data_IF_352045059860
#
_entry.id   IF_352045059860
#
_cell.length_a   1.000
_cell.length_b   1.000
_cell.length_c   1.000
_cell.angle_alpha   90.00
_cell.angle_beta   90.00
_cell.angle_gamma   90.00
#
_symmetry.space_group_name_H-M   'P 1'
#
loop_
_entity.id
_entity.type
_entity.pdbx_description
1 polymer ?
#
# COMPACT_ATOMS: atom_id res chain seq x y z
N UNK A 1 13.22 -0.16 10.72
CA UNK A 1 14.55 -0.64 9.75
C UNK A 1 13.73 -1.56 8.93
N UNK A 2 13.49 -1.60 7.56
CA UNK A 2 13.08 -1.76 6.52
C UNK A 2 13.94 -1.69 5.16
N UNK A 3 13.50 -2.68 4.08
CA UNK A 3 13.55 -2.46 2.92
C UNK A 3 13.09 -2.18 1.79
N UNK A 4 12.15 -1.97 2.49
CA UNK A 4 11.25 -1.81 1.60
C UNK A 4 9.87 -1.34 2.61
N UNK A 5 8.60 -0.85 2.35
CA UNK A 5 7.52 0.09 3.00
C UNK A 5 6.38 -0.87 2.83
N UNK A 6 5.69 -1.08 1.26
CA UNK A 6 4.53 -1.83 1.11
C UNK A 6 4.96 -2.24 -0.24
N UNK A 7 3.95 -3.42 -0.64
CA UNK A 7 3.29 -3.63 -1.77
C UNK A 7 2.79 -2.73 -2.37
N UNK A 8 3.21 -2.61 -4.01
CA UNK A 8 1.89 -1.50 -4.68
C UNK A 8 1.64 -2.82 -5.68
N UNK A 9 0.84 -2.53 -6.34
CA UNK A 9 -0.19 -3.35 -7.67
C UNK A 9 -0.80 -2.70 -8.76
N UNK A 10 -1.07 -2.55 -9.35
CA UNK A 10 -1.02 -2.21 -10.42
C UNK A 10 -2.47 -3.40 -11.66
N UNK A 11 -3.26 -2.92 -11.59
CA UNK A 11 -4.76 -3.61 -12.06
C UNK A 11 -4.98 -3.42 -13.46
N UNK A 12 -5.10 -4.17 -14.01
CA UNK A 12 -5.31 -3.55 -15.94
C UNK A 12 -7.13 -3.59 -16.18
N UNK A 13 -7.49 -3.11 -14.37
CA UNK A 13 -8.90 -2.40 -14.62
C UNK A 13 -8.52 -0.67 -14.17
N UNK A 14 -7.10 -0.49 -14.34
CA UNK A 14 -6.40 0.97 -13.80
C UNK A 14 -6.80 1.11 -12.13
N UNK A 15 -6.90 0.17 -11.60
CA UNK A 15 -6.40 0.63 -9.88
C UNK A 15 -5.19 0.32 -9.58
N UNK A 16 -4.47 1.38 -9.03
CA UNK A 16 -3.52 0.73 -8.08
C UNK A 16 -3.45 0.83 -6.65
N UNK A 17 -3.15 -0.19 -6.05
CA UNK A 17 -3.54 -0.31 -4.68
C UNK A 17 -2.07 -0.58 -3.99
N UNK A 18 -1.80 0.22 -2.83
CA UNK A 18 -0.90 0.18 -1.75
C UNK A 18 -1.36 -0.85 -0.57
N UNK A 19 -0.11 -1.67 -0.34
CA UNK A 19 -0.30 -2.00 0.88
C UNK A 19 1.11 -1.91 1.72
N UNK A 20 0.80 -0.70 2.66
CA UNK A 20 1.84 -0.86 3.81
C UNK A 20 2.05 -2.50 4.32
N UNK A 21 3.48 -2.63 4.50
CA UNK A 21 3.87 -4.16 5.14
C UNK A 21 4.08 -3.72 6.62
N UNK A 22 4.20 -5.01 7.27
CA UNK A 22 3.67 -5.32 8.45
C UNK A 22 4.89 -6.09 8.88
N UNK A 23 5.62 -6.50 10.08
CA UNK A 23 6.25 -7.43 11.27
C UNK A 23 4.70 -7.82 11.64
N UNK A 24 4.12 -9.13 11.39
CA UNK A 24 2.99 -9.77 12.14
C UNK A 24 3.64 -10.51 13.27
N UNK A 25 2.67 -10.60 14.45
CA UNK A 25 3.13 -11.57 15.19
C UNK A 25 3.14 -13.58 14.76
N UNK A 26 2.18 -13.37 13.53
CA UNK A 26 2.13 -14.78 12.74
C UNK A 26 2.03 -15.05 11.29
N UNK A 27 2.56 -16.05 10.88
CA UNK A 27 2.68 -16.00 9.56
C UNK A 27 1.20 -15.17 9.02
N UNK A 28 0.87 -14.01 8.40
CA UNK A 28 0.35 -13.59 7.15
C UNK A 28 -0.03 -13.81 5.49
N UNK A 29 -0.55 -13.99 5.28
CA UNK A 29 -0.67 -14.37 3.36
C UNK A 29 -2.02 -13.78 2.93
N UNK A 30 -1.73 -12.66 2.39
CA UNK A 30 -2.59 -12.00 1.79
C UNK A 30 -2.58 -12.01 0.18
N UNK A 31 -4.29 -12.07 -0.24
CA UNK A 31 -3.89 -12.56 -1.78
C UNK A 31 -5.26 -11.58 -2.53
N UNK A 32 -4.53 -10.85 -3.49
CA UNK A 32 -5.35 -9.43 -4.34
C UNK A 32 -5.61 -10.24 -5.10
N UNK A 33 -7.16 -10.75 -6.01
CA UNK A 33 -7.12 -10.88 -6.97
C UNK A 33 -7.23 -9.51 -7.82
N UNK A 34 -6.82 -10.67 -9.12
CA UNK A 34 -6.37 -9.64 -10.44
C UNK A 34 -6.98 -10.10 -11.74
N UNK A 35 -8.18 -8.92 -12.64
CA UNK A 35 -8.69 -10.00 -13.58
C UNK A 35 -7.01 -9.82 -15.03
N UNK A 36 -6.32 -8.89 -14.75
CA UNK A 36 -4.96 -8.93 -15.39
C UNK A 36 -4.07 -7.73 -14.42
N UNK A 37 -3.02 -7.87 -14.72
CA UNK A 37 -1.98 -7.31 -13.76
C UNK A 37 -1.07 -6.52 -15.00
N UNK A 38 -1.06 -5.44 -14.56
CA UNK A 38 -0.05 -4.04 -15.62
C UNK A 38 1.15 -4.10 -14.88
N UNK A 39 1.39 -4.48 -13.25
CA UNK A 39 2.24 -4.35 -12.73
C UNK A 39 2.39 -4.64 -11.46
N UNK A 40 3.21 -5.29 -10.35
CA UNK A 40 3.30 -5.18 -8.79
C UNK A 40 4.86 -5.15 -8.26
N UNK A 41 4.80 -5.04 -7.11
CA UNK A 41 6.13 -4.82 -7.02
C UNK A 41 6.22 -4.67 -5.34
N UNK A 42 8.01 -4.53 -4.83
CA UNK A 42 7.95 -4.00 -3.03
C UNK A 42 8.91 -2.72 -3.50
N UNK A 43 8.12 -1.77 -2.82
CA UNK A 43 8.78 -0.24 -3.51
C UNK A 43 9.15 0.28 -1.45
N UNK A 44 10.20 1.01 -1.42
CA UNK A 44 10.56 1.71 -0.47
C UNK A 44 10.16 3.29 -0.95
N UNK A 45 9.24 4.05 -0.24
CA UNK A 45 9.14 5.06 -0.38
C UNK A 45 9.58 6.23 0.70
N UNK A 46 10.27 5.81 1.92
CA UNK A 46 10.51 6.56 2.49
C UNK A 46 12.47 6.66 2.12
N UNK A 47 12.55 7.69 1.86
CA UNK A 47 14.52 7.92 1.29
C UNK A 47 14.86 9.01 2.08
N UNK A 48 14.33 9.49 3.68
CA UNK A 48 14.78 10.39 4.10
C UNK A 48 15.67 9.64 4.88
N UNK A 49 17.46 9.89 5.24
CA UNK A 49 18.21 9.13 6.48
C UNK A 49 17.63 9.33 7.69
N UNK A 50 16.83 10.41 8.13
CA UNK A 50 16.33 10.42 9.45
C UNK A 50 15.36 9.55 9.39
N UNK A 51 14.49 8.56 8.76
CA UNK A 51 13.62 7.96 9.09
C UNK A 51 14.10 6.46 9.32
N UNK A 52 15.82 6.52 9.44
CA UNK A 52 16.58 4.92 9.80
C UNK A 52 17.46 5.25 10.47
N UNK A 53 18.58 6.58 10.61
CA UNK A 53 19.48 7.17 11.18
C UNK A 53 20.74 6.20 11.32
N UNK A 54 21.15 5.08 10.22
CA UNK A 54 21.82 4.09 10.34
C UNK A 54 22.88 4.46 9.23
N UNK A 55 24.12 4.79 9.79
CA UNK A 55 25.71 5.20 8.74
C UNK A 55 25.58 4.29 8.47
N UNK A 56 25.84 2.35 8.58
CA UNK A 56 26.40 1.59 7.71
C UNK A 56 25.43 0.69 7.14
N UNK A 57 24.24 0.69 7.42
CA UNK A 57 23.25 -0.30 6.04
C UNK A 57 22.58 0.81 5.43
N UNK A 58 22.25 1.99 5.31
CA UNK A 58 22.12 3.19 4.34
C UNK A 58 20.72 2.96 3.58
N UNK A 59 19.70 2.01 4.64
CA UNK A 59 17.89 1.49 4.29
C UNK A 59 17.91 2.52 3.13
N UNK A 60 17.67 3.80 3.57
CA UNK A 60 17.08 4.90 2.38
C UNK A 60 17.70 5.21 1.25
N UNK A 61 18.48 4.17 0.80
CA UNK A 61 18.99 3.66 -1.07
C UNK A 61 18.69 2.65 -0.96
N UNK A 62 18.31 1.96 -0.41
CA UNK A 62 17.93 0.40 -1.09
C UNK A 62 16.88 0.61 -1.87
N UNK A 63 16.77 0.29 -3.52
CA UNK A 63 15.90 0.29 -4.44
C UNK A 63 14.82 -0.55 -3.95
N UNK A 64 13.92 -0.06 -4.71
CA UNK A 64 12.37 -0.38 -5.17
C UNK A 64 12.19 -1.92 -6.15
N UNK A 65 11.59 -2.84 -6.37
CA UNK A 65 11.79 -3.59 -7.24
C UNK A 65 10.60 -4.01 -8.07
N UNK A 66 10.00 -3.52 -9.12
CA UNK A 66 8.69 -3.48 -9.63
C UNK A 66 8.91 -4.20 -10.92
N UNK A 67 7.64 -5.22 -11.12
CA UNK A 67 7.61 -6.17 -12.06
C UNK A 67 6.55 -5.49 -12.91
N UNK A 68 7.21 -5.29 -14.32
CA UNK A 68 6.01 -5.19 -15.25
C UNK A 68 5.79 -6.30 -16.01
N UNK A 69 4.46 -6.72 -16.05
CA UNK A 69 4.70 -7.91 -17.05
C UNK A 69 4.77 -7.64 -18.49
N UNK A 70 5.09 -8.25 -19.39
CA UNK A 70 5.27 -8.78 -21.18
C UNK A 70 3.90 -9.76 -21.78
N UNK A 71 3.58 -8.64 -22.31
CA UNK A 71 1.75 -10.07 -22.56
C UNK A 71 1.22 -9.61 -21.58
N UNK A 72 -0.23 -10.37 -21.48
CA UNK A 72 -1.42 -10.48 -20.57
C UNK A 72 -1.31 -11.92 -20.07
N UNK A 73 -1.17 -12.25 -18.97
CA UNK A 73 -0.26 -13.14 -17.95
C UNK A 73 -2.48 -13.65 -17.14
N UNK A 74 -3.08 -12.78 -17.92
CA UNK A 74 -4.31 -13.17 -17.35
C UNK A 74 -4.87 -13.50 -15.75
N UNK A 75 -5.97 -13.71 -15.61
CA UNK A 75 -6.85 -13.56 -14.48
C UNK A 75 -5.66 -14.16 -13.38
N UNK A 76 -5.20 -13.91 -12.27
CA UNK A 76 -4.64 -14.52 -10.93
C UNK A 76 -4.89 -13.94 -9.97
N UNK A 77 -3.56 -13.85 -8.94
CA UNK A 77 -3.83 -13.11 -7.90
C UNK A 77 -2.17 -12.83 -7.47
N UNK A 78 -1.69 -11.81 -7.41
CA UNK A 78 -0.80 -11.44 -6.26
C UNK A 78 -0.78 -11.79 -4.60
N UNK A 79 -0.01 -12.15 -4.07
CA UNK A 79 0.45 -12.68 -3.40
C UNK A 79 1.27 -12.29 -2.54
N UNK A 80 1.00 -12.05 -0.85
CA UNK A 80 2.04 -11.00 -0.49
C UNK A 80 2.15 -12.19 1.02
N UNK A 81 3.66 -12.39 1.43
CA UNK A 81 3.77 -13.36 2.34
C UNK A 81 4.56 -12.16 3.36
N UNK A 82 3.91 -12.54 4.24
CA UNK A 82 4.65 -11.54 5.70
C UNK A 82 5.15 -12.78 6.87
N UNK A 83 6.25 -13.02 7.09
CA UNK A 83 6.65 -13.55 7.97
C UNK A 83 7.35 -12.83 9.23
N UNK A 84 6.42 -13.52 10.46
CA UNK A 84 7.39 -12.82 12.06
C UNK A 84 8.90 -13.10 11.86
N UNK A 85 9.18 -11.80 12.00
CA UNK A 85 10.62 -11.18 12.71
C UNK A 85 10.89 -11.19 13.51
N UNK A 86 12.06 -11.63 14.38
CA UNK A 86 12.65 -10.47 15.93
C UNK A 86 13.92 -9.91 15.15
N UNK A 87 14.47 -10.25 13.88
CA UNK A 87 15.54 -9.24 13.49
C UNK A 87 15.29 -8.67 11.93
N UNK A 88 16.10 -7.85 11.67
CA UNK A 88 16.62 -7.35 10.27
C UNK A 88 17.51 -8.03 9.34
N UNK A 89 17.83 -9.45 10.15
CA UNK A 89 18.76 -10.25 9.21
C UNK A 89 18.16 -10.88 8.44
N UNK A 90 17.24 -11.33 8.88
CA UNK A 90 16.56 -12.40 8.17
C UNK A 90 15.07 -11.77 6.92
N UNK A 91 15.55 -12.24 5.71
CA UNK A 91 14.28 -11.82 4.99
C UNK A 91 12.58 -12.10 5.44
N UNK A 92 11.49 -11.22 5.54
CA UNK A 92 10.67 -11.53 6.28
C UNK A 92 9.34 -11.07 5.18
N UNK A 93 9.96 -10.78 3.87
CA UNK A 93 8.52 -10.34 2.59
C UNK A 93 8.90 -10.94 0.99
N UNK A 94 7.71 -11.53 0.99
CA UNK A 94 7.72 -12.24 -0.55
C UNK A 94 6.75 -11.73 -1.45
N UNK A 95 7.22 -10.96 -2.70
CA UNK A 95 5.90 -10.87 -3.67
C UNK A 95 5.92 -11.70 -4.35
N UNK A 96 4.98 -12.21 -5.14
CA UNK A 96 4.79 -13.14 -6.36
C UNK A 96 3.38 -13.13 -6.65
N UNK A 97 3.39 -13.13 -8.65
CA UNK A 97 1.95 -13.44 -9.03
C UNK A 97 1.95 -14.77 -8.79
N UNK A 98 0.70 -15.32 -9.24
CA UNK A 98 -0.23 -16.76 -9.27
C UNK A 98 -1.17 -16.82 -10.16
N UNK A 99 -1.08 -17.82 -11.39
CA UNK A 99 -2.37 -17.76 -12.09
C UNK A 99 -3.45 -18.47 -11.54
N UNK A 100 -4.41 -17.65 -12.20
CA UNK A 100 -5.75 -18.14 -11.39
C UNK A 100 -6.20 -20.02 -12.23
N UNK A 101 -5.82 -19.99 -12.95
CA UNK A 101 -5.65 -21.75 -13.23
C UNK A 101 -4.44 -22.56 -13.71
N UNK A 102 -3.64 -22.98 -12.98
CA UNK A 102 -2.55 -23.39 -13.73
C UNK A 102 -2.30 -24.79 -14.56
N UNK A 103 -1.76 -25.07 -15.25
CA UNK A 103 -1.44 -25.83 -16.70
C UNK A 103 -1.57 -26.95 -16.34
N UNK A 104 -2.04 -28.16 -16.59
CA UNK A 104 -1.66 -29.22 -16.47
C UNK A 104 -0.50 -29.98 -16.50
N UNK A 105 -0.24 -30.92 -15.41
CA UNK A 105 1.66 -31.57 -15.19
C UNK A 105 2.15 -31.75 -16.92
N UNK A 106 3.08 -31.20 -17.14
CA UNK A 106 4.15 -31.05 -18.35
C UNK A 106 3.41 -29.90 -19.55
N UNK A 107 3.14 -29.61 -18.99
CA UNK A 107 2.47 -28.11 -19.47
C UNK A 107 3.35 -27.22 -19.15
N UNK A 108 4.30 -26.22 -20.09
CA UNK A 108 4.46 -25.11 -19.38
C UNK A 108 4.07 -23.56 -19.25
N UNK A 109 4.52 -23.17 -18.36
CA UNK A 109 3.60 -21.45 -17.77
C UNK A 109 4.81 -20.88 -19.22
N UNK A 110 4.56 -19.85 -19.70
CA UNK A 110 4.85 -19.07 -20.32
C UNK A 110 5.23 -17.52 -19.81
N UNK A 111 6.03 -16.78 -19.16
CA UNK A 111 6.00 -15.54 -18.51
C UNK A 111 7.35 -14.72 -18.86
N UNK A 112 6.92 -13.47 -19.97
CA UNK A 112 7.60 -12.63 -19.78
C UNK A 112 7.48 -11.45 -19.22
N UNK A 113 8.55 -10.80 -18.71
CA UNK A 113 8.63 -9.69 -17.83
C UNK A 113 9.71 -8.48 -17.57
N UNK A 114 9.43 -7.83 -17.18
CA UNK A 114 10.65 -6.71 -16.68
C UNK A 114 10.93 -6.17 -15.40
N UNK A 115 12.00 -6.42 -14.80
CA UNK A 115 12.34 -5.55 -13.05
C UNK A 115 12.83 -4.70 -13.24
N UNK A 116 12.24 -3.27 -13.13
CA UNK A 116 13.02 -2.17 -12.68
C UNK A 116 13.43 -2.44 -11.20
N UNK A 117 14.51 -2.27 -11.03
CA UNK A 117 15.34 -1.58 -9.67
C UNK A 117 15.83 -1.08 -9.82
N UNK A 118 15.10 0.51 -8.83
CA UNK A 118 14.89 1.73 -9.20
C UNK A 118 14.49 2.62 -7.60
N UNK A 119 14.84 3.85 -7.61
CA UNK A 119 14.16 4.34 -6.09
C UNK A 119 13.23 5.60 -6.80
N UNK A 120 12.92 5.62 -7.92
CA UNK A 120 11.49 5.56 -8.58
C UNK A 120 9.93 5.31 -8.53
N UNK A 121 9.36 5.76 -8.40
CA UNK A 121 7.82 5.31 -8.07
C UNK A 121 6.96 4.81 -9.23
N UNK A 122 6.39 3.87 -9.68
CA UNK A 122 6.03 3.73 -11.11
C UNK A 122 4.73 4.35 -11.10
N UNK A 123 4.21 4.74 -9.53
CA UNK A 123 3.01 5.08 -10.17
C UNK A 123 3.02 6.71 -10.43
N UNK A 124 2.05 6.83 -11.63
CA UNK A 124 1.42 8.55 -12.82
C UNK A 124 1.77 9.56 -11.61
N UNK A 125 2.56 10.62 -12.36
CA UNK A 125 2.65 12.14 -11.79
C UNK A 125 1.14 12.51 -11.54
N UNK A 126 0.18 12.01 -11.94
CA UNK A 126 -0.87 12.69 -11.81
C UNK A 126 -1.59 11.64 -11.28
N UNK A 127 -1.84 10.92 -10.17
CA UNK A 127 -1.67 10.55 -8.98
C UNK A 127 -1.49 10.60 -8.26
N UNK A 128 -1.73 10.70 -7.05
CA UNK A 128 -0.97 10.42 -5.83
C UNK A 128 -0.73 9.27 -5.53
N UNK A 129 0.09 9.23 -4.20
CA UNK A 129 0.86 7.86 -3.52
C UNK A 129 1.18 8.70 -2.28
N UNK A 130 0.59 7.55 -1.03
CA UNK A 130 1.12 6.91 0.18
C UNK A 130 2.42 7.40 0.15
N UNK A 131 2.47 8.25 0.69
CA UNK A 131 4.30 8.72 1.76
C UNK A 131 4.09 8.62 2.96
N UNK A 132 3.13 8.20 3.71
CA UNK A 132 2.94 7.94 5.39
C UNK A 132 1.94 7.22 5.55
N UNK A 133 1.67 6.31 6.78
CA UNK A 133 0.52 5.62 7.10
C UNK A 133 1.08 5.44 8.64
N UNK A 134 0.36 6.19 9.41
CA UNK A 134 0.58 6.26 11.09
C UNK A 134 -0.95 5.66 11.55
N UNK A 135 -0.73 4.71 12.55
CA UNK A 135 -1.88 3.85 12.86
C UNK A 135 -1.77 3.96 14.71
N UNK A 136 -2.81 4.60 15.44
CA UNK A 136 -2.03 5.07 17.02
C UNK A 136 -3.67 4.56 17.67
N UNK A 137 -4.02 4.87 18.88
CA UNK A 137 -4.97 4.93 20.20
C UNK A 137 -5.76 6.46 19.30
N UNK A 138 -7.41 6.30 19.39
CA UNK A 138 -8.30 7.01 18.76
C UNK A 138 -8.64 7.97 20.27
N UNK A 139 -9.69 8.72 19.92
CA UNK A 139 -10.15 9.66 21.38
C UNK A 139 -10.66 8.79 22.28
N UNK A 140 -10.97 7.49 22.49
CA UNK A 140 -11.52 6.66 23.30
C UNK A 140 -11.03 5.37 23.11
N UNK A 141 -11.39 4.85 24.34
CA UNK A 141 -10.74 3.05 24.37
C UNK A 141 -11.47 2.35 23.60
N UNK A 142 -10.46 1.34 22.67
CA UNK A 142 -10.71 0.64 22.03
C UNK A 142 -11.04 1.24 20.62
N UNK A 143 -11.28 2.75 20.64
CA UNK A 143 -10.98 2.93 19.26
C UNK A 143 -9.41 3.22 18.30
N UNK A 144 -9.43 2.96 17.32
CA UNK A 144 -7.90 3.14 16.58
C UNK A 144 -7.93 4.17 15.42
N UNK A 145 -6.81 5.12 15.65
CA UNK A 145 -6.84 6.14 14.47
C UNK A 145 -5.87 5.71 13.70
N UNK A 146 -6.03 6.14 12.34
CA UNK A 146 -5.19 5.92 11.09
C UNK A 146 -5.16 7.47 10.80
N UNK A 147 -3.78 7.54 10.18
CA UNK A 147 -3.65 8.61 9.58
C UNK A 147 -2.34 8.47 8.01
N UNK A 148 -3.36 8.50 6.92
CA UNK A 148 -2.43 8.64 5.51
C UNK A 148 -2.15 9.59 4.90
N UNK A 149 -1.02 10.41 4.92
CA UNK A 149 -0.34 10.96 3.80
C UNK A 149 -0.13 10.91 2.18
N UNK A 150 -1.18 11.25 1.47
CA UNK A 150 -0.67 11.88 0.08
C UNK A 150 -0.14 12.51 -0.78
N UNK A 151 0.94 12.63 -1.47
CA UNK A 151 1.43 13.32 -2.19
C UNK A 151 1.57 13.38 -3.77
N UNK A 152 1.20 14.26 -4.32
CA UNK A 152 1.57 14.08 -5.52
C UNK A 152 1.82 15.47 -6.22
N UNK A 153 2.78 16.18 -7.64
CA UNK A 153 2.60 17.28 -8.17
C UNK A 153 1.04 17.99 -8.43
N UNK A 154 0.26 16.89 -8.54
CA UNK A 154 -1.07 17.89 -8.74
C UNK A 154 -1.68 17.65 -7.39
N UNK A 155 -1.60 17.07 -6.53
CA UNK A 155 -2.23 17.00 -5.12
C UNK A 155 -1.73 19.00 -4.36
N UNK A 156 -0.32 18.96 -4.81
CA UNK A 156 0.16 20.30 -4.39
C UNK A 156 -0.36 21.72 -4.68
N UNK A 157 -0.89 21.55 -5.85
CA UNK A 157 -1.51 22.49 -6.27
C UNK A 157 -3.37 22.43 -6.07
N UNK A 158 -3.62 21.58 -5.63
CA UNK A 158 -5.31 22.18 -5.05
C UNK A 158 -4.98 22.81 -3.38
N UNK A 159 -5.69 23.83 -2.98
CA UNK A 159 -5.94 24.75 -2.08
C UNK A 159 -6.99 24.09 -1.23
N UNK A 160 -6.45 24.36 0.13
CA UNK A 160 -7.36 23.79 1.26
C UNK A 160 -8.52 23.68 1.81
N UNK A 161 -9.17 24.77 0.57
CA UNK A 161 -10.51 25.09 0.41
C UNK A 161 -10.90 24.18 -0.87
N UNK A 162 -10.22 23.10 -1.26
CA UNK A 162 -10.39 22.23 -2.28
C UNK A 162 -11.43 21.58 -1.79
N UNK A 163 -12.60 21.01 -2.73
CA UNK A 163 -13.75 19.81 -2.39
C UNK A 163 -12.42 18.32 -2.64
N UNK A 164 -11.80 17.91 -1.24
CA UNK A 164 -10.96 16.93 -1.12
C UNK A 164 -11.88 15.66 -0.34
N UNK A 165 -12.66 14.82 -0.98
CA UNK A 165 -13.19 13.94 0.29
C UNK A 165 -12.52 12.76 0.57
N UNK A 166 -12.50 12.14 1.93
CA UNK A 166 -11.72 10.85 1.86
C UNK A 166 -13.05 9.80 1.90
N UNK A 167 -12.55 8.69 0.78
CA UNK A 167 -13.47 7.89 0.66
C UNK A 167 -12.91 6.70 1.71
N UNK A 168 -13.33 6.15 2.90
CA UNK A 168 -13.06 4.94 3.47
C UNK A 168 -13.68 3.69 3.36
N UNK A 169 -13.37 2.69 3.26
CA UNK A 169 -14.44 1.27 3.46
C UNK A 169 -13.65 0.69 4.29
N UNK A 170 -14.22 0.20 5.47
CA UNK A 170 -13.80 -1.10 6.41
C UNK A 170 -14.93 -1.93 6.35
N UNK A 171 -13.95 -3.32 6.84
CA UNK A 171 -14.38 -4.82 6.67
C UNK A 171 -16.00 -4.89 7.84
N UNK A 172 -16.57 -5.67 7.97
CA UNK A 172 -17.94 -5.99 8.34
C UNK A 172 -17.30 -5.70 10.44
N UNK A 173 -15.76 -6.38 10.84
CA UNK A 173 -16.04 -6.22 12.11
C UNK A 173 -15.09 -4.99 12.28
N UNK A 174 -14.93 -3.68 11.36
CA UNK A 174 -14.57 -2.24 11.91
C UNK A 174 -16.01 -1.97 11.61
N UNK A 175 -16.15 -0.65 12.89
CA UNK A 175 -17.17 0.63 12.68
C UNK A 175 -16.35 2.07 12.41
N UNK A 176 -16.35 2.56 11.12
CA UNK A 176 -15.99 3.99 10.93
C UNK A 176 -16.93 4.96 11.87
N UNK A 177 -16.16 5.65 12.91
CA UNK A 177 -16.71 6.47 13.84
C UNK A 177 -16.23 8.07 12.87
N UNK A 178 -15.47 8.21 12.61
CA UNK A 178 -15.34 9.68 11.60
C UNK A 178 -14.44 9.43 10.45
N UNK A 179 -14.40 10.32 9.64
CA UNK A 179 -13.22 10.36 8.73
C UNK A 179 -13.31 11.93 8.16
N UNK A 180 -12.13 12.45 7.89
CA UNK A 180 -11.69 13.29 7.29
C UNK A 180 -10.49 13.55 6.52
N UNK A 181 -10.00 14.54 5.33
CA UNK A 181 -9.22 14.96 4.87
C UNK A 181 -9.08 16.66 4.20
N UNK A 182 -7.90 16.40 4.86
CA UNK A 182 -7.26 18.01 4.53
C UNK A 182 -6.11 18.06 4.28
N UNK A 183 -5.90 19.31 3.57
CA UNK A 183 -4.15 19.71 2.82
C UNK A 183 -3.42 19.90 4.22
N UNK A 184 -2.28 19.19 4.08
CA UNK A 184 -1.18 19.11 4.36
C UNK A 184 -0.20 20.17 4.60
N UNK A 185 -0.53 21.35 5.11
CA UNK A 185 0.43 22.32 4.63
C UNK A 185 2.31 22.11 4.51
N UNK A 186 2.18 21.31 5.37
CA UNK A 186 3.94 21.04 5.38
C UNK A 186 4.89 20.37 4.38
N UNK A 187 3.80 19.64 3.60
CA UNK A 187 4.29 18.60 2.66
C UNK A 187 3.71 19.21 1.43
N UNK A 188 2.60 19.95 1.61
CA UNK A 188 2.05 20.17 0.57
C UNK A 188 1.08 19.21 -0.58
N UNK A 189 0.92 18.13 0.59
CA UNK A 189 -0.08 17.13 -0.09
C UNK A 189 -1.52 17.22 1.04
N UNK A 190 -2.19 15.65 0.62
CA UNK A 190 -3.26 15.35 1.43
C UNK A 190 -3.24 14.68 2.67
N UNK A 191 -3.71 14.88 3.84
CA UNK A 191 -3.84 13.85 4.74
C UNK A 191 -5.15 13.51 5.19
N UNK A 192 -5.44 12.05 4.90
CA UNK A 192 -6.70 11.63 5.27
C UNK A 192 -6.63 11.04 6.66
N UNK A 193 -7.39 11.28 7.56
CA UNK A 193 -7.55 10.69 8.86
C UNK A 193 -8.84 10.00 9.47
N UNK A 194 -8.82 8.94 9.80
CA UNK A 194 -9.87 8.31 10.33
C UNK A 194 -9.95 7.69 11.46
N UNK A 195 -11.11 7.10 12.15
CA UNK A 195 -11.11 6.34 13.39
C UNK A 195 -12.21 5.54 13.31
N UNK A 196 -11.93 4.29 13.96
CA UNK A 196 -13.05 3.34 14.07
C UNK A 196 -13.30 2.37 15.09
N UNK A 197 -14.14 1.93 15.46
CA UNK A 197 -13.99 0.95 16.59
C UNK A 197 -14.02 -0.43 15.82
N UNK A 198 -13.03 -1.11 16.25
CA UNK A 198 -12.42 -2.46 16.04
C UNK A 198 -13.14 -3.73 17.07
N UNK A 199 -13.94 -4.66 16.23
CA UNK A 199 -14.43 -5.72 16.94
C UNK A 199 -13.29 -6.69 17.91
N UNK A 200 -13.06 -6.29 19.29
CA UNK A 200 -12.20 -7.05 19.94
C UNK A 200 -11.70 -8.34 19.40
N UNK A 201 -10.66 -8.73 19.27
CA UNK A 201 -9.53 -9.74 18.94
C UNK A 201 -10.33 -10.18 17.63
N UNK A 202 -11.04 -9.48 16.38
CA UNK A 202 -10.71 -9.29 15.07
C UNK A 202 -9.90 -8.62 14.35
N UNK A 203 -9.58 -9.17 13.16
CA UNK A 203 -8.44 -8.50 12.07
C UNK A 203 -9.92 -7.54 11.28
N UNK A 204 -9.57 -6.28 10.73
CA UNK A 204 -10.25 -5.28 9.74
C UNK A 204 -9.95 -5.10 8.65
N UNK A 205 -9.82 -5.45 7.48
CA UNK A 205 -9.66 -5.07 6.59
C UNK A 205 -9.94 -3.84 5.98
N UNK A 206 -9.13 -2.64 5.68
CA UNK A 206 -8.99 -1.24 5.39
C UNK A 206 -9.14 -1.24 4.01
N UNK A 207 -9.87 -0.47 3.11
CA UNK A 207 -9.49 0.74 2.10
C UNK A 207 -9.94 2.09 2.76
N UNK A 208 -8.62 2.67 1.75
CA UNK A 208 -8.96 4.27 1.75
C UNK A 208 -8.41 4.97 0.27
N UNK A 209 -9.11 5.94 -0.31
CA UNK A 209 -8.64 7.07 -0.98
C UNK A 209 -8.91 8.66 -1.05
N UNK A 210 -8.24 9.19 -1.75
CA UNK A 210 -8.81 10.41 -1.40
C UNK A 210 -9.69 10.82 -3.15
N UNK A 211 -10.84 11.56 -3.20
CA UNK A 211 -11.68 12.28 -4.25
C UNK A 211 -11.76 13.43 -4.32
N UNK A 212 -11.71 13.92 -5.24
CA UNK A 212 -12.12 15.15 -5.32
C UNK A 212 -12.55 15.90 -7.16
N UNK A 213 -13.56 16.48 -7.13
CA UNK A 213 -14.58 16.55 -8.14
C UNK A 213 -15.19 15.10 -8.63
N UNK A 214 -15.80 14.08 -7.66
CA UNK A 214 -16.10 12.64 -8.07
C UNK A 214 -14.73 11.57 -8.67
N UNK A 215 -13.73 11.90 -8.85
CA UNK A 215 -12.59 11.04 -9.36
C UNK A 215 -11.95 10.94 -8.45
N UNK A 216 -11.19 9.71 -8.34
CA UNK A 216 -10.20 8.84 -7.27
C UNK A 216 -8.76 9.79 -7.92
N UNK A 217 -8.42 10.35 -6.62
CA UNK A 217 -6.87 11.11 -7.26
C UNK A 217 -5.78 10.60 -6.42
N UNK A 218 -5.84 9.66 -5.77
CA UNK A 218 -5.07 9.13 -4.96
C UNK A 218 -4.73 7.61 -5.85
N UNK A 219 -3.96 6.14 -5.20
CA UNK A 219 -3.94 5.35 -4.89
C UNK A 219 -5.06 4.70 -4.33
N UNK A 220 -5.36 3.12 -4.34
CA UNK A 220 -6.26 2.71 -3.27
C UNK A 220 -5.29 2.46 -1.80
N UNK A 221 -5.00 2.67 -0.89
CA UNK A 221 -4.58 2.80 0.16
C UNK A 221 -5.45 1.14 0.76
N UNK A 222 -4.63 0.10 0.88
CA UNK A 222 -5.16 -1.09 1.69
C UNK A 222 -4.53 -1.51 2.93
N UNK A 223 -5.20 -2.04 3.65
CA UNK A 223 -4.73 -2.19 5.21
C UNK A 223 -5.22 -3.38 5.97
N UNK A 224 -4.78 -4.03 6.66
CA UNK A 224 -4.94 -4.98 7.95
C UNK A 224 -4.91 -4.95 9.25
N UNK A 225 -5.95 -3.89 10.03
CA UNK A 225 -5.36 -3.33 11.21
C UNK A 225 -5.73 -5.07 12.12
N UNK A 226 -4.45 -5.45 12.49
CA UNK A 226 -4.43 -6.60 13.26
C UNK A 226 -5.03 -6.44 14.50
N UNK A 227 -5.43 -7.52 15.15
CA UNK A 227 -6.32 -7.41 16.95
C UNK A 227 -5.37 -6.12 17.76
#
# INVERSE_FOLDING_TARGET
MHDSDGLLIHSANGEWLWRPLVNPDRLLINLFQVDGLRGFGLLQRDRAFSAYEDLGARYELRPSAWITPIGDWGKGQVKLVQIPTANEYNDNIVAYWLPGTLPPAGQPIELAYRIHVQSDDPIPATRARTTATRVGDGDAAGVRRIVIDFESGALKQLDATADVKPVVWAGPEGQLIQQNAFKNIVTGGWRLAFQLKQQKGKPVELRAALQHKGETITETWSYLLLP
#
